data_IF_401624138702
#
_entry.id   IF_401624138702
#
_cell.length_a   1.000
_cell.length_b   1.000
_cell.length_c   1.000
_cell.angle_alpha   90.00
_cell.angle_beta   90.00
_cell.angle_gamma   90.00
#
_symmetry.space_group_name_H-M   'P 1'
#
loop_
_entity.id
_entity.type
_entity.pdbx_description
1 polymer ?
#
# COMPACT_ATOMS: atom_id res chain seq x y z
N UNK A 1 0.27 -24.30 3.12
CA UNK A 1 1.42 -23.39 2.28
C UNK A 1 0.73 -22.78 0.65
N UNK A 2 1.14 -22.05 0.57
CA UNK A 2 0.86 -20.55 -0.55
C UNK A 2 1.74 -19.52 -0.99
N UNK A 3 0.83 -18.53 -1.75
CA UNK A 3 1.84 -17.55 -3.11
C UNK A 3 1.60 -16.62 -1.59
N UNK A 4 2.48 -15.62 -1.18
CA UNK A 4 2.22 -14.38 -1.01
C UNK A 4 2.89 -13.41 -1.82
N UNK A 5 2.33 -12.15 -1.52
CA UNK A 5 2.33 -10.81 -2.19
C UNK A 5 2.72 -9.84 -1.53
N UNK A 6 3.91 -9.15 -2.18
CA UNK A 6 4.23 -7.62 -1.42
C UNK A 6 3.36 -6.58 -2.50
N UNK A 7 2.90 -5.72 -1.71
CA UNK A 7 1.81 -5.07 -2.38
C UNK A 7 2.26 -3.44 -1.90
N UNK A 8 2.25 -2.29 -2.92
CA UNK A 8 2.93 -1.11 -2.61
C UNK A 8 1.87 0.29 -2.27
N UNK A 9 0.79 -0.56 -1.46
CA UNK A 9 -0.26 -0.03 -1.08
C UNK A 9 -0.86 -0.73 0.28
N UNK A 10 -2.00 0.16 0.60
CA UNK A 10 -2.50 -0.22 2.36
C UNK A 10 -3.51 -1.46 1.47
N UNK A 11 -4.13 -2.72 2.01
CA UNK A 11 -5.06 -2.76 1.57
C UNK A 11 -5.87 -3.14 3.08
N UNK A 12 -7.42 -3.28 2.62
CA UNK A 12 -8.47 -3.15 1.43
C UNK A 12 -8.13 -2.43 1.11
N UNK A 13 -7.98 -1.26 1.20
CA UNK A 13 -8.33 0.32 0.74
C UNK A 13 -7.51 0.16 -1.01
N UNK A 14 -6.82 0.18 -1.14
CA UNK A 14 -5.88 0.54 -2.14
C UNK A 14 -5.59 -0.83 -3.02
N UNK A 15 -6.55 -1.62 -3.57
CA UNK A 15 -6.27 -3.23 -4.19
C UNK A 15 -5.92 -2.51 -5.88
N UNK A 16 -5.07 -3.57 -6.42
CA UNK A 16 -5.37 -3.24 -7.77
C UNK A 16 -3.64 -2.83 -8.46
N UNK A 17 -3.77 -1.99 -9.09
CA UNK A 17 -2.28 -1.47 -9.79
C UNK A 17 -2.25 0.36 -9.23
N UNK A 18 -1.08 0.90 -9.50
CA UNK A 18 -0.56 2.18 -9.08
C UNK A 18 -1.04 2.68 -7.82
N UNK A 19 -0.79 1.99 -6.84
CA UNK A 19 -1.07 2.37 -5.54
C UNK A 19 -0.85 3.61 -4.63
N UNK A 20 0.46 4.19 -4.90
CA UNK A 20 0.57 5.54 -4.58
C UNK A 20 -0.05 6.25 -5.19
N UNK A 21 -0.60 6.19 -6.66
CA UNK A 21 -1.12 7.37 -7.38
C UNK A 21 -2.78 7.74 -6.25
N UNK A 22 -3.45 6.08 -6.69
CA UNK A 22 -4.73 6.38 -5.98
C UNK A 22 -4.89 6.80 -5.11
N UNK A 23 -3.97 6.37 -3.78
CA UNK A 23 -3.38 6.75 -2.49
C UNK A 23 -4.02 8.40 -2.28
N UNK A 24 -2.32 9.06 -3.16
CA UNK A 24 -2.96 10.01 -2.92
C UNK A 24 -4.38 10.88 -3.88
N UNK A 25 -4.56 10.31 -4.48
CA UNK A 25 -5.36 10.75 -5.35
C UNK A 25 -6.92 10.95 -4.43
N UNK A 26 -6.99 9.88 -4.06
CA UNK A 26 -8.46 9.35 -3.07
C UNK A 26 -8.37 9.58 -1.76
N UNK A 27 -6.87 10.72 -1.07
CA UNK A 27 -6.84 10.52 0.53
C UNK A 27 -6.94 9.09 1.05
N UNK A 28 -5.83 8.20 0.41
CA UNK A 28 -5.79 7.15 1.39
C UNK A 28 -4.33 7.16 2.13
N UNK A 29 -4.52 7.00 2.87
CA UNK A 29 -3.10 6.71 3.70
C UNK A 29 -2.35 5.94 3.08
N UNK A 30 -0.62 6.41 2.83
CA UNK A 30 0.26 5.50 1.90
C UNK A 30 0.70 4.57 2.86
N UNK A 31 1.07 3.22 2.36
CA UNK A 31 2.06 2.23 2.76
C UNK A 31 2.00 1.00 2.00
N UNK A 32 2.06 -0.33 2.81
CA UNK A 32 2.04 -1.39 1.72
C UNK A 32 1.43 -2.71 2.50
N UNK A 33 1.41 -3.55 2.30
CA UNK A 33 0.79 -4.49 2.84
C UNK A 33 1.21 -6.20 1.97
N UNK A 34 1.55 -6.87 2.63
CA UNK A 34 1.93 -8.10 2.67
C UNK A 34 0.76 -9.14 2.98
N UNK A 35 0.53 -9.98 1.37
CA UNK A 35 -0.92 -10.83 2.17
C UNK A 35 -0.61 -12.01 1.03
N UNK A 36 -1.43 -12.88 1.17
CA UNK A 36 -1.47 -14.03 0.44
C UNK A 36 -2.32 -13.76 -0.95
N UNK A 37 -2.06 -14.42 -1.87
CA UNK A 37 -2.49 -14.72 -3.45
C UNK A 37 -4.00 -15.45 -3.24
N UNK A 38 -5.12 -15.23 -3.80
CA UNK A 38 -6.16 -16.07 -4.42
C UNK A 38 -6.41 -15.62 -5.55
N UNK A 39 -7.98 -16.09 -5.90
CA UNK A 39 -8.52 -15.78 -7.26
C UNK A 39 -8.82 -14.50 -7.35
N UNK A 40 -8.34 -13.59 -7.06
CA UNK A 40 -8.94 -12.29 -7.13
C UNK A 40 -7.48 -11.52 -6.91
N UNK A 41 -7.76 -9.87 -7.29
CA UNK A 41 -6.85 -8.97 -7.14
C UNK A 41 -6.50 -8.27 -5.85
N UNK A 42 -5.67 -8.60 -5.39
CA UNK A 42 -4.94 -8.15 -3.92
C UNK A 42 -6.01 -8.33 -3.00
N UNK A 43 -6.78 -9.69 -3.23
CA UNK A 43 -8.24 -9.71 -2.15
C UNK A 43 -7.77 -11.11 -0.93
N UNK A 44 -6.60 -11.96 -0.82
CA UNK A 44 -6.43 -12.94 0.21
C UNK A 44 -6.01 -12.46 0.97
N UNK A 45 -6.15 -13.35 2.12
CA UNK A 45 -5.47 -12.78 3.74
C UNK A 45 -4.37 -11.85 3.90
N UNK A 46 -4.81 -10.96 4.70
CA UNK A 46 -3.44 -9.67 4.93
C UNK A 46 -2.57 -10.74 5.83
N UNK A 47 -1.34 -10.68 5.90
CA UNK A 47 -0.30 -10.96 6.85
C UNK A 47 0.50 -9.87 7.75
N UNK A 48 0.86 -8.80 7.29
CA UNK A 48 1.13 -7.37 7.85
C UNK A 48 1.10 -6.20 6.42
N UNK A 49 0.52 -4.98 7.30
CA UNK A 49 0.30 -3.48 6.71
C UNK A 49 0.91 -2.42 7.52
N UNK A 50 1.52 -1.82 6.49
CA UNK A 50 2.21 -0.93 7.46
C UNK A 50 2.06 0.51 6.96
N UNK A 51 1.71 1.54 7.61
CA UNK A 51 1.81 3.45 7.08
C UNK A 51 3.01 3.98 6.75
N UNK A 52 3.42 4.79 5.80
CA UNK A 52 4.55 5.44 5.73
C UNK A 52 4.45 6.86 5.81
N UNK A 53 4.94 7.58 7.07
CA UNK A 53 4.85 8.82 7.03
C UNK A 53 5.32 9.86 5.99
N UNK A 54 4.63 10.40 5.10
CA UNK A 54 4.09 11.57 4.24
C UNK A 54 4.54 12.67 4.85
N UNK A 55 5.86 13.11 4.36
CA UNK A 55 5.89 14.62 4.66
C UNK A 55 6.18 15.32 3.69
N UNK A 56 5.75 16.91 4.08
CA UNK A 56 5.20 17.74 3.14
C UNK A 56 6.38 18.02 1.88
N UNK A 57 6.36 18.00 1.09
CA UNK A 57 7.98 18.59 0.17
C UNK A 57 7.86 16.78 -0.82
N UNK A 58 8.14 15.54 -0.18
CA UNK A 58 8.30 14.40 -0.76
C UNK A 58 7.42 14.35 -2.69
N UNK A 59 7.91 13.96 -3.09
CA UNK A 59 7.45 13.74 -4.45
C UNK A 59 6.39 12.65 -5.07
N UNK A 60 6.24 12.44 -5.85
CA UNK A 60 5.32 10.77 -6.23
C UNK A 60 6.25 9.92 -6.29
N UNK A 61 7.54 10.04 -7.16
CA UNK A 61 8.48 9.21 -7.04
C UNK A 61 9.41 8.51 -5.71
N UNK A 62 9.28 10.12 -4.92
CA UNK A 62 9.55 9.45 -3.65
C UNK A 62 8.53 8.50 -2.82
N UNK A 63 7.29 8.97 -2.99
CA UNK A 63 6.24 7.74 -2.28
C UNK A 63 6.21 5.90 -2.73
N UNK A 64 6.27 6.37 -4.39
CA UNK A 64 6.65 4.93 -4.77
C UNK A 64 7.96 4.04 -4.63
N UNK A 65 9.12 5.21 -4.29
CA UNK A 65 10.26 4.40 -3.66
C UNK A 65 10.35 3.90 -2.49
N UNK A 66 9.40 4.57 -1.38
CA UNK A 66 9.24 4.41 0.16
C UNK A 66 8.26 3.25 -0.11
N UNK A 67 7.12 2.97 -0.50
CA UNK A 67 6.20 2.29 -0.86
C UNK A 67 7.17 0.52 -1.42
N UNK A 68 7.45 0.81 -1.97
CA UNK A 68 8.95 -0.59 -2.36
C UNK A 68 9.18 -0.87 -1.72
N UNK A 69 10.44 0.02 -0.98
CA UNK A 69 11.11 -0.14 0.32
C UNK A 69 10.35 -1.10 1.17
N UNK A 70 9.12 -0.59 1.87
CA UNK A 70 8.28 -1.19 2.94
C UNK A 70 8.12 -2.22 2.56
N UNK A 71 7.79 -2.48 1.26
CA UNK A 71 7.03 -3.65 0.95
C UNK A 71 8.08 -4.44 0.85
N UNK A 72 9.21 -4.57 0.34
CA UNK A 72 10.29 -5.29 0.86
C UNK A 72 10.87 -5.69 1.84
N UNK A 73 10.34 -4.73 3.33
CA UNK A 73 10.67 -5.34 4.42
C UNK A 73 9.45 -6.12 5.00
N UNK A 74 8.36 -5.74 4.58
CA UNK A 74 7.26 -6.36 5.20
C UNK A 74 7.24 -7.84 4.64
N UNK A 75 7.90 -8.27 3.20
CA UNK A 75 8.15 -9.33 2.53
C UNK A 75 9.20 -10.57 3.52
N UNK A 76 10.03 -9.74 3.94
CA UNK A 76 11.01 -10.15 4.75
C UNK A 76 10.73 -10.57 6.02
N UNK A 77 9.70 -9.23 6.55
CA UNK A 77 9.06 -9.99 7.94
C UNK A 77 7.86 -11.15 8.01
N UNK A 78 7.49 -11.38 7.18
CA UNK A 78 6.49 -12.45 6.41
C UNK A 78 7.44 -13.94 6.62
N UNK A 79 8.72 -13.86 6.14
CA UNK A 79 9.05 -14.98 5.32
C UNK A 79 9.66 -15.46 6.95
N UNK A 80 10.39 -14.48 7.83
CA UNK A 80 10.99 -14.65 9.22
C UNK A 80 9.91 -15.47 10.11
N UNK A 81 8.16 -15.11 9.92
CA UNK A 81 7.47 -15.74 10.76
C UNK A 81 7.21 -16.78 9.71
N UNK A 82 6.84 -17.49 9.24
CA UNK A 82 7.13 -18.26 8.64
C UNK A 82 7.95 -19.56 8.65
N UNK A 83 9.54 -19.05 8.79
CA UNK A 83 10.73 -20.06 9.03
C UNK A 83 10.20 -20.19 10.90
N UNK A 84 9.60 -19.59 11.68
CA UNK A 84 9.72 -19.30 13.19
C UNK A 84 8.23 -20.42 13.41
N UNK A 85 7.24 -20.86 12.41
CA UNK A 85 6.05 -21.24 12.75
C UNK A 85 4.95 -20.66 13.23
N UNK A 86 5.63 -19.03 13.32
CA UNK A 86 4.24 -18.45 13.72
C UNK A 86 3.59 -17.24 13.10
N UNK A 87 3.52 -17.53 11.45
CA UNK A 87 2.99 -16.71 10.03
C UNK A 87 1.25 -17.02 10.59
N UNK A 88 0.91 -18.24 11.08
CA UNK A 88 -0.71 -18.98 11.01
C UNK A 88 -1.46 -17.33 12.09
N UNK A 89 -0.57 -16.80 13.19
CA UNK A 89 -1.24 -15.96 14.11
C UNK A 89 -1.14 -14.29 13.92
N UNK A 90 -0.58 -14.06 12.57
CA UNK A 90 -0.21 -12.66 12.01
C UNK A 90 -1.49 -12.82 11.27
N UNK A 91 -1.92 -14.17 10.48
CA UNK A 91 -2.63 -14.15 9.28
C UNK A 91 -4.02 -14.08 9.09
N UNK A 92 -5.01 -13.01 8.88
CA UNK A 92 -6.27 -12.47 9.15
C UNK A 92 -6.95 -11.90 7.67
N UNK A 93 -8.28 -12.14 7.76
CA UNK A 93 -9.23 -11.62 6.66
C UNK A 93 -9.27 -9.77 6.43
N UNK A 94 -8.84 -9.75 5.42
CA UNK A 94 -8.52 -8.21 4.96
C UNK A 94 -9.50 -7.31 5.13
N UNK A 95 -10.86 -8.31 5.11
CA UNK A 95 -11.96 -7.13 4.88
C UNK A 95 -12.15 -6.38 3.74
N UNK A 96 -13.68 -5.67 4.24
CA UNK A 96 -14.57 -5.14 2.89
C UNK A 96 -13.84 -3.48 2.62
N UNK A 97 -13.50 -2.88 1.60
CA UNK A 97 -13.30 -1.51 1.05
C UNK A 97 -14.00 -0.81 0.42
N UNK A 98 -14.56 0.23 0.78
CA UNK A 98 -15.54 1.33 -0.04
C UNK A 98 -14.72 1.30 -1.40
N UNK A 99 -13.62 1.86 -1.62
CA UNK A 99 -12.68 1.60 -2.71
C UNK A 99 -13.10 0.12 -4.06
N UNK A 100 -12.77 0.74 -4.86
CA UNK A 100 -12.89 -0.70 -5.80
C UNK A 100 -11.75 -1.09 -6.12
N UNK A 101 -11.21 -1.66 -6.78
CA UNK A 101 -10.05 -2.79 -7.28
C UNK A 101 -9.56 -1.61 -8.38
N UNK A 102 -8.41 -0.86 -8.17
CA UNK A 102 -7.73 -0.06 -9.07
C UNK A 102 -7.43 -0.43 -10.45
N UNK A 103 -7.21 0.32 -11.47
CA UNK A 103 -6.28 -0.21 -12.49
C UNK A 103 -5.17 0.61 -12.59
N UNK A 104 -4.17 0.81 -13.37
CA UNK A 104 -3.07 1.58 -13.43
C UNK A 104 -3.85 2.66 -13.92
N UNK A 105 -2.78 4.03 -12.85
CA UNK A 105 -3.35 5.35 -13.16
C UNK A 105 -3.58 6.14 -14.72
N UNK A 106 -3.93 6.57 -15.09
CA UNK A 106 -4.23 7.19 -16.78
C UNK A 106 -3.05 8.24 -16.55
N UNK A 107 -2.55 9.08 -17.04
CA UNK A 107 -1.63 10.93 -17.16
C UNK A 107 -3.10 11.53 -16.46
N UNK A 108 -3.51 11.99 -17.31
CA UNK A 108 -5.15 12.34 -16.16
C UNK A 108 -5.04 12.75 -14.61
N UNK A 109 -5.24 11.15 -14.16
CA UNK A 109 -4.82 11.00 -13.04
C UNK A 109 -3.61 11.43 -12.09
N UNK A 110 -2.57 11.22 -12.58
CA UNK A 110 -0.97 11.39 -12.22
C UNK A 110 -1.19 13.11 -12.21
N UNK A 111 -1.32 13.46 -13.37
CA UNK A 111 -1.71 15.40 -13.44
C UNK A 111 -2.73 15.51 -11.96
N UNK A 112 -3.49 14.95 -11.70
CA UNK A 112 -4.19 15.69 -10.16
C UNK A 112 -2.80 15.01 -9.17
N UNK A 113 -2.67 13.59 -8.82
CA UNK A 113 -2.11 13.54 -7.99
C UNK A 113 -0.56 14.52 -8.06
N UNK A 114 0.34 14.79 -9.01
CA UNK A 114 1.04 15.33 -8.82
C UNK A 114 0.67 16.74 -8.33
N UNK A 115 -0.17 17.39 -8.75
CA UNK A 115 -0.84 19.12 -8.43
C UNK A 115 -1.06 18.90 -6.96
N UNK A 116 -1.75 18.00 -6.44
CA UNK A 116 -2.16 17.80 -4.84
C UNK A 116 -0.73 17.40 -4.27
N UNK A 117 0.68 16.82 -4.37
CA UNK A 117 1.25 17.14 -3.66
C UNK A 117 2.19 18.05 -3.58
N UNK A 118 1.98 19.32 -4.89
CA UNK A 118 2.83 20.31 -5.56
C UNK A 118 1.62 21.41 -4.35
N UNK A 119 0.69 21.44 -4.07
CA UNK A 119 -0.43 22.22 -3.56
C UNK A 119 -0.46 21.68 -2.30
N UNK A 120 0.01 20.41 -1.93
CA UNK A 120 0.06 19.80 -0.36
C UNK A 120 -0.94 20.13 0.22
N UNK A 121 -1.69 19.63 -0.47
CA UNK A 121 -3.32 19.17 -0.29
C UNK A 121 -3.78 17.76 0.02
N UNK A 122 -3.42 16.74 0.03
CA UNK A 122 -3.32 15.33 0.48
C UNK A 122 -3.68 15.40 1.94
N UNK A 123 -4.64 14.67 2.40
CA UNK A 123 -4.83 14.50 3.62
C UNK A 123 -4.12 14.05 4.49
N UNK A 124 -3.13 12.97 4.68
CA UNK A 124 -2.21 12.18 5.28
C UNK A 124 -1.07 12.75 5.49
N UNK A 125 -0.77 13.91 5.36
CA UNK A 125 0.42 14.25 5.56
C UNK A 125 1.08 14.28 7.12
N UNK A 126 1.96 13.87 7.31
CA UNK A 126 2.24 13.63 8.87
C UNK A 126 3.16 15.37 9.45
N UNK A 127 1.76 15.34 10.42
CA UNK A 127 3.08 16.73 11.04
C UNK A 127 4.35 16.79 11.47
N UNK A 128 5.35 17.25 11.25
CA UNK A 128 6.67 17.06 11.20
C UNK A 128 7.30 17.29 13.30
N UNK A 129 7.28 16.10 13.49
CA UNK A 129 8.43 16.32 14.82
C UNK A 129 9.97 17.52 14.41
#
# INVERSE_FOLDING_TARGET
>A
DGVINSHPGLLPDCRGSASPAWSVYHDIPIGSSTHFCDNGIDTGDLLMRREIAVKRGMTYENLCYETLVLAGVLMKEALIAYDEGSWSEIRRAQGESQHPTFRNAPEEILQVVYQKLADQTYAHYTDGE
#
